data_IF_692301968367
#
_entry.id   IF_692301968367
#
_cell.length_a   1.000
_cell.length_b   1.000
_cell.length_c   1.000
_cell.angle_alpha   90.00
_cell.angle_beta   90.00
_cell.angle_gamma   90.00
#
_symmetry.space_group_name_H-M   'P 1'
#
loop_
_entity.id
_entity.type
_entity.pdbx_description
1 polymer ?
#
# COMPACT_ATOMS: atom_id res chain seq x y z
N UNK A 1 -11.46 -5.27 6.87
CA UNK A 1 -10.91 -6.24 6.42
C UNK A 1 -9.56 -6.16 5.66
N UNK A 2 -8.52 -5.93 5.80
CA UNK A 2 -7.12 -5.28 4.79
C UNK A 2 -6.93 -6.05 4.00
N UNK A 3 -7.34 -6.25 2.42
CA UNK A 3 -6.39 -6.86 1.19
C UNK A 3 -5.69 -6.53 1.12
N UNK A 4 -4.41 -7.58 0.86
CA UNK A 4 -3.44 -7.34 0.52
C UNK A 4 -2.81 -7.56 -0.99
N UNK A 5 -2.18 -6.40 -1.84
CA UNK A 5 -1.87 -6.82 -3.19
C UNK A 5 -0.56 -6.58 -3.45
N UNK A 6 0.21 -7.03 -4.79
CA UNK A 6 1.50 -7.23 -4.75
C UNK A 6 1.98 -7.95 -5.63
N UNK A 7 3.19 -7.17 -6.33
CA UNK A 7 4.19 -7.88 -7.39
C UNK A 7 5.24 -8.85 -7.22
N UNK A 8 5.76 -9.62 -7.85
CA UNK A 8 6.57 -10.12 -7.44
C UNK A 8 7.87 -9.91 -8.41
N UNK A 9 8.80 -9.75 -8.59
CA UNK A 9 10.17 -9.09 -9.38
C UNK A 9 10.07 -9.76 -10.08
N UNK A 10 9.99 -10.73 -10.89
CA UNK A 10 10.08 -11.05 -12.20
C UNK A 10 9.33 -9.87 -12.80
N UNK A 11 7.78 -9.83 -12.24
CA UNK A 11 6.53 -8.93 -12.67
C UNK A 11 7.04 -7.72 -13.03
N UNK A 12 7.48 -7.07 -11.46
CA UNK A 12 8.36 -5.84 -11.25
C UNK A 12 9.48 -5.65 -12.41
N UNK A 13 10.39 -6.31 -12.56
CA UNK A 13 11.08 -6.18 -13.68
C UNK A 13 10.79 -6.49 -15.41
N UNK A 14 9.86 -7.06 -15.50
CA UNK A 14 9.22 -7.37 -17.20
C UNK A 14 8.01 -5.72 -16.81
N UNK A 15 8.14 -5.16 -16.25
CA UNK A 15 7.21 -3.99 -16.60
C UNK A 15 5.93 -4.13 -16.39
N UNK A 16 5.48 -5.51 -15.78
CA UNK A 16 3.81 -5.78 -16.17
C UNK A 16 3.62 -5.53 -14.76
N UNK A 17 3.95 -4.82 -13.60
CA UNK A 17 3.12 -5.17 -12.38
C UNK A 17 1.78 -4.27 -11.53
N UNK A 18 1.95 -3.01 -12.92
CA UNK A 18 0.41 -2.38 -12.84
C UNK A 18 -0.39 -3.24 -13.50
N UNK A 19 -0.39 -4.32 -14.32
CA UNK A 19 -1.28 -5.37 -14.95
C UNK A 19 -1.65 -5.87 -13.72
N UNK A 20 -0.45 -6.53 -13.52
CA UNK A 20 -0.45 -7.62 -11.74
C UNK A 20 -1.61 -7.11 -10.75
N UNK A 21 -1.66 -5.59 -10.59
CA UNK A 21 -1.95 -4.73 -9.68
C UNK A 21 -2.96 -4.82 -9.82
N UNK A 22 -3.88 -4.69 -11.03
CA UNK A 22 -5.37 -4.23 -11.30
C UNK A 22 -6.33 -5.67 -11.76
N UNK A 23 -5.33 -6.66 -11.89
CA UNK A 23 -5.86 -7.96 -11.92
C UNK A 23 -6.61 -8.27 -10.56
N UNK A 24 -5.61 -8.03 -9.51
CA UNK A 24 -5.63 -8.39 -7.74
C UNK A 24 -6.85 -8.07 -7.35
N UNK A 25 -6.40 -6.42 -7.63
CA UNK A 25 -8.26 -5.11 -7.23
C UNK A 25 -9.38 -5.80 -7.86
N UNK A 26 -8.87 -5.68 -9.30
CA UNK A 26 -10.48 -6.06 -9.61
C UNK A 26 -11.15 -7.13 -10.01
N UNK A 27 -10.32 -8.55 -9.30
CA UNK A 27 -10.63 -9.86 -9.36
C UNK A 27 -11.63 -9.85 -7.54
N UNK A 28 -10.45 -9.29 -6.35
CA UNK A 28 -10.95 -9.32 -5.30
C UNK A 28 -11.78 -8.42 -4.94
N UNK A 29 -11.93 -7.08 -4.85
CA UNK A 29 -12.79 -5.82 -4.71
C UNK A 29 -14.09 -5.44 -5.45
N UNK A 30 -13.82 -5.68 -6.53
CA UNK A 30 -14.65 -5.31 -7.68
C UNK A 30 -16.48 -5.27 -7.76
N UNK A 31 -16.24 -6.52 -6.91
CA UNK A 31 -17.92 -8.00 -6.78
C UNK A 31 -18.23 -6.77 -5.31
N UNK A 32 -17.78 -6.19 -4.96
CA UNK A 32 -18.19 -5.49 -3.77
C UNK A 32 -19.40 -4.20 -3.65
N UNK A 33 -19.96 -4.00 -3.46
CA UNK A 33 -21.27 -2.72 -3.36
C UNK A 33 -20.04 -1.58 -2.77
N UNK A 34 -20.85 -0.06 -2.89
CA UNK A 34 -20.10 0.78 -2.34
C UNK A 34 -20.16 1.05 -0.58
N UNK A 35 -21.26 0.02 0.32
CA UNK A 35 -21.21 -0.02 1.39
C UNK A 35 -20.05 -1.21 1.87
N UNK A 36 -19.78 -2.11 1.40
CA UNK A 36 -18.31 -2.98 1.94
C UNK A 36 -17.61 -2.32 1.62
N UNK A 37 -17.25 -0.95 0.05
CA UNK A 37 -15.81 -0.48 0.22
C UNK A 37 -15.74 0.03 1.39
N UNK A 38 -16.39 1.01 1.80
CA UNK A 38 -16.57 1.35 3.60
C UNK A 38 -15.44 1.58 4.81
N UNK A 39 -15.58 -0.32 5.08
CA UNK A 39 -14.85 -1.35 5.58
C UNK A 39 -13.97 -1.61 4.88
N UNK A 40 -13.26 -1.25 4.26
CA UNK A 40 -11.97 -1.92 3.35
C UNK A 40 -10.72 -1.20 3.43
N UNK A 41 -9.36 -1.60 3.87
CA UNK A 41 -8.29 -1.12 4.01
C UNK A 41 -7.45 -2.06 2.78
N UNK A 42 -6.88 -1.04 1.96
CA UNK A 42 -6.06 -2.26 1.09
C UNK A 42 -4.20 -1.76 1.22
N UNK A 43 -3.52 -3.24 1.60
CA UNK A 43 -1.96 -2.29 1.62
C UNK A 43 -1.39 -3.29 0.59
N UNK A 44 -1.00 -2.46 0.09
CA UNK A 44 -0.02 -2.95 -0.95
C UNK A 44 1.54 -2.91 -0.42
N UNK A 45 1.87 -4.43 -0.95
CA UNK A 45 3.06 -5.39 -0.73
C UNK A 45 4.33 -5.59 -1.94
N UNK A 46 4.72 -5.01 -1.80
CA UNK A 46 5.98 -5.59 -3.03
C UNK A 46 6.61 -6.57 -2.33
N UNK A 47 6.55 -7.88 -2.79
CA UNK A 47 6.96 -8.85 -2.67
C UNK A 47 8.02 -9.13 -2.45
N UNK A 48 8.85 -8.54 -3.42
CA UNK A 48 10.18 -8.16 -3.84
C UNK A 48 10.97 -7.49 -2.44
N UNK A 49 10.19 -6.56 -1.48
CA UNK A 49 10.37 -5.87 -0.64
C UNK A 49 10.53 -6.19 0.40
N UNK A 50 9.84 -7.63 1.04
CA UNK A 50 9.42 -8.11 1.90
C UNK A 50 10.73 -9.31 2.49
N UNK A 51 11.09 -8.75 3.74
CA UNK A 51 11.91 -9.79 4.10
C UNK A 51 13.48 -9.99 3.13
N UNK A 52 13.50 -9.29 2.21
CA UNK A 52 14.37 -9.48 1.15
C UNK A 52 15.80 -8.63 1.59
N UNK A 53 15.71 -7.51 2.32
CA UNK A 53 16.31 -6.81 2.61
C UNK A 53 16.48 -5.49 1.54
N UNK A 54 15.56 -5.97 0.09
CA UNK A 54 15.31 -4.32 -0.48
C UNK A 54 14.31 -3.82 -0.04
N UNK A 55 14.37 -2.39 -0.56
CA UNK A 55 13.31 -1.62 -0.39
C UNK A 55 12.57 -0.70 -1.21
N UNK A 56 10.95 -0.79 -1.39
CA UNK A 56 10.45 0.01 -2.57
C UNK A 56 11.45 1.93 -2.19
N UNK A 57 11.66 2.58 -3.30
CA UNK A 57 11.91 3.83 -3.09
C UNK A 57 10.54 4.57 -2.82
N UNK A 58 10.44 5.47 -1.92
CA UNK A 58 8.79 6.59 -1.63
C UNK A 58 8.31 6.38 -2.85
N UNK A 59 9.05 6.85 -4.50
CA UNK A 59 8.38 7.33 -5.57
C UNK A 59 7.81 5.72 -5.98
N UNK A 60 8.53 5.15 -6.06
CA UNK A 60 7.71 3.84 -6.68
C UNK A 60 6.60 3.02 -5.66
N UNK A 61 6.90 3.28 -4.34
CA UNK A 61 5.73 2.95 -3.38
C UNK A 61 4.20 4.42 -3.76
N UNK A 62 4.75 5.54 -4.03
CA UNK A 62 3.40 6.07 -4.63
C UNK A 62 3.47 5.87 -5.97
N UNK A 63 3.56 5.50 -6.98
CA UNK A 63 3.47 4.94 -8.42
C UNK A 63 2.18 4.25 -7.93
N UNK A 64 2.40 3.12 -7.28
CA UNK A 64 1.43 2.19 -7.52
C UNK A 64 0.45 2.14 -5.79
N UNK A 65 0.94 3.35 -5.52
CA UNK A 65 -0.78 3.27 -4.39
C UNK A 65 -1.67 4.31 -5.05
N UNK A 66 -1.00 5.82 -5.79
CA UNK A 66 -1.84 6.45 -6.70
C UNK A 66 -2.57 5.56 -7.62
N UNK A 67 -1.99 4.16 -8.58
CA UNK A 67 -2.87 3.68 -9.37
C UNK A 67 -3.68 3.06 -8.83
N UNK A 68 -3.49 2.12 -7.58
CA UNK A 68 -4.76 1.41 -6.61
C UNK A 68 -6.10 2.82 -6.72
N UNK A 69 -5.34 4.13 -6.21
CA UNK A 69 -6.39 5.00 -5.99
C UNK A 69 -7.28 5.23 -7.20
N UNK A 70 -6.64 5.52 -8.51
CA UNK A 70 -7.35 5.66 -9.60
C UNK A 70 -8.21 4.78 -10.04
N UNK A 71 -7.84 3.05 -9.94
CA UNK A 71 -8.49 2.11 -9.93
C UNK A 71 -9.98 2.28 -9.32
N UNK A 72 -9.94 2.81 -8.07
CA UNK A 72 -11.04 2.64 -6.79
C UNK A 72 -11.77 3.88 -7.34
N UNK A 73 -11.34 4.73 -7.42
CA UNK A 73 -12.28 5.87 -8.08
C UNK A 73 -12.75 5.47 -9.86
N UNK A 74 -12.56 5.16 -10.61
CA UNK A 74 -12.89 4.58 -11.61
C UNK A 74 -14.02 3.58 -11.33
N UNK A 75 -14.09 2.86 -10.53
CA UNK A 75 -15.17 2.04 -10.16
C UNK A 75 -16.14 2.74 -9.21
N UNK A 76 -15.29 3.27 -8.09
CA UNK A 76 -16.88 3.68 -6.80
C UNK A 76 -16.61 5.01 -6.59
N UNK A 77 -15.94 5.50 -7.38
CA UNK A 77 -16.25 7.31 -7.07
C UNK A 77 -15.29 7.75 -6.20
N UNK A 78 -14.72 9.23 -6.63
CA UNK A 78 -13.67 9.95 -6.19
C UNK A 78 -14.14 9.88 -4.50
N UNK A 79 -15.27 10.15 -3.53
CA UNK A 79 -15.54 10.50 -2.49
C UNK A 79 -14.81 8.91 -1.70
N UNK A 80 -15.08 7.81 -2.69
CA UNK A 80 -15.15 6.46 -1.78
C UNK A 80 -13.28 6.26 -2.38
N UNK A 81 -12.40 6.58 -3.03
CA UNK A 81 -11.19 6.79 -3.44
C UNK A 81 -10.25 7.46 -2.70
N UNK A 82 -11.12 8.77 -2.09
CA UNK A 82 -10.11 9.55 -1.09
C UNK A 82 -10.76 9.01 0.34
N UNK A 83 -11.56 8.57 0.62
CA UNK A 83 -11.74 7.78 2.27
C UNK A 83 -10.93 6.38 2.23
N UNK A 84 -11.10 5.82 1.57
CA UNK A 84 -9.92 4.29 1.07
C UNK A 84 -9.05 4.65 1.94
N UNK A 85 -8.56 3.96 2.58
CA UNK A 85 -6.80 3.62 3.31
C UNK A 85 -5.81 2.71 2.04
N UNK A 86 -4.95 3.69 1.94
CA UNK A 86 -4.07 2.34 1.19
C UNK A 86 -2.71 2.49 2.05
N UNK A 87 -2.62 0.92 2.61
CA UNK A 87 -1.14 1.47 3.15
C UNK A 87 -0.33 0.36 2.60
N UNK A 88 1.16 1.08 3.20
CA UNK A 88 2.33 0.52 2.23
C UNK A 88 2.62 -0.83 3.62
N UNK A 89 3.30 -1.90 2.55
CA UNK A 89 3.60 -3.30 3.55
C UNK A 89 4.56 -3.65 3.09
N UNK A 90 5.27 -2.96 2.36
CA UNK A 90 6.89 -3.72 1.81
C UNK A 90 7.52 -3.23 3.55
N UNK A 91 8.74 -3.56 3.31
CA UNK A 91 10.06 -3.26 4.18
C UNK A 91 9.90 -1.35 4.73
N UNK A 92 9.10 -1.32 5.80
CA UNK A 92 8.97 0.21 6.24
C UNK A 92 9.76 0.15 8.13
N UNK A 93 10.50 1.01 8.38
CA UNK A 93 11.09 1.13 9.74
C UNK A 93 11.34 2.75 9.99
N UNK A 94 11.78 2.70 11.13
CA UNK A 94 12.24 4.48 11.42
C UNK A 94 13.12 5.17 10.76
N UNK A 95 13.49 4.64 10.06
CA UNK A 95 14.38 5.47 9.18
C UNK A 95 13.84 5.70 7.74
N UNK A 96 13.22 4.84 7.20
CA UNK A 96 12.54 5.35 6.07
C UNK A 96 10.62 5.60 6.04
N UNK A 97 10.50 5.45 6.89
CA UNK A 97 8.71 6.02 7.32
C UNK A 97 8.72 7.06 6.98
N UNK A 98 9.25 7.99 7.23
CA UNK A 98 8.85 9.57 7.65
C UNK A 98 9.05 10.12 5.39
N UNK A 99 9.71 9.31 4.64
CA UNK A 99 9.92 9.78 3.43
C UNK A 99 8.46 9.23 2.60
N UNK A 100 8.18 7.58 3.09
CA UNK A 100 6.89 7.11 2.70
C UNK A 100 5.80 7.23 3.09
N UNK A 101 5.38 8.21 4.50
CA UNK A 101 4.11 8.81 4.86
C UNK A 101 4.24 10.23 4.26
N UNK A 102 5.34 10.64 3.69
CA UNK A 102 4.90 11.83 2.84
C UNK A 102 4.41 12.12 1.31
N UNK A 103 4.64 11.11 1.12
CA UNK A 103 3.47 10.82 -0.37
C UNK A 103 2.32 11.09 -0.29
N UNK A 104 1.29 11.69 -1.04
CA UNK A 104 0.41 12.11 -1.16
C UNK A 104 -0.79 10.71 -1.00
N UNK A 105 -0.81 9.29 -1.28
CA UNK A 105 -1.51 8.59 -1.90
C UNK A 105 -0.79 7.28 -0.60
N UNK A 106 0.08 7.18 -0.21
CA UNK A 106 0.28 6.75 1.38
C UNK A 106 -0.28 6.81 2.07
N UNK A 107 -1.12 6.04 2.63
CA UNK A 107 -2.16 6.59 4.24
C UNK A 107 -1.12 6.25 5.18
N UNK A 108 -0.19 5.14 5.12
CA UNK A 108 -0.08 4.70 6.62
C UNK A 108 0.96 3.39 5.95
N UNK A 109 1.04 2.72 6.90
CA UNK A 109 2.10 1.14 7.14
C UNK A 109 1.39 0.38 7.33
N UNK A 110 1.79 -0.88 6.98
CA UNK A 110 1.43 -2.24 7.52
C UNK A 110 2.34 -2.91 7.83
N UNK A 111 3.13 -3.02 9.45
CA UNK A 111 4.53 -2.89 9.90
C UNK A 111 4.49 -4.61 10.30
N UNK A 112 5.64 -4.70 10.15
CA UNK A 112 5.85 -6.39 10.24
C UNK A 112 6.86 -6.44 11.43
N UNK A 113 8.43 -6.68 11.08
CA UNK A 113 9.46 -7.07 11.74
C UNK A 113 9.47 -5.97 12.70
N UNK A 114 9.76 -4.52 12.24
CA UNK A 114 9.59 -2.88 13.16
C UNK A 114 8.82 -3.40 14.23
N UNK A 115 7.52 -3.66 14.03
CA UNK A 115 6.55 -3.62 15.30
C UNK A 115 6.98 -4.39 16.57
N UNK A 116 8.36 -5.46 15.93
CA UNK A 116 8.31 -6.17 17.56
C UNK A 116 9.23 -5.25 18.37
N UNK A 117 9.62 -4.05 18.06
CA UNK A 117 10.47 -3.59 19.23
C UNK A 117 9.53 -2.26 19.11
N UNK A 118 9.46 -1.99 20.53
CA UNK A 118 8.44 -0.81 20.79
C UNK A 118 9.06 0.50 20.45
N UNK A 119 10.25 1.19 20.69
CA UNK A 119 10.92 2.49 20.25
C UNK A 119 10.74 2.60 18.76
N UNK A 120 11.02 1.57 18.00
CA UNK A 120 11.05 1.45 16.75
C UNK A 120 9.79 1.91 16.50
N UNK A 121 8.43 1.10 16.53
CA UNK A 121 7.25 0.95 16.36
C UNK A 121 6.71 1.75 16.46
N UNK A 122 6.89 2.77 17.63
CA UNK A 122 6.43 4.24 18.10
C UNK A 122 6.81 5.37 17.46
N UNK A 123 8.07 5.23 16.92
CA UNK A 123 8.73 6.36 15.89
C UNK A 123 8.41 6.38 14.95
N UNK A 124 7.85 5.41 13.84
CA UNK A 124 6.60 5.00 12.74
C UNK A 124 5.41 5.51 13.01
N UNK A 125 4.84 5.06 13.98
CA UNK A 125 3.45 5.79 14.71
C UNK A 125 3.65 7.27 14.40
N UNK A 126 4.58 7.69 15.14
CA UNK A 126 4.25 9.58 15.50
C UNK A 126 4.85 10.03 13.88
N UNK A 127 5.85 9.57 12.94
CA UNK A 127 5.67 9.58 11.78
C UNK A 127 4.82 9.70 10.62
N UNK A 128 3.68 8.84 11.12
CA UNK A 128 2.42 8.41 10.03
C UNK A 128 1.78 9.67 10.85
N UNK A 129 1.62 10.37 11.62
CA UNK A 129 0.41 11.13 12.19
C UNK A 129 0.90 12.28 12.29
N UNK A 130 1.99 12.72 11.27
CA UNK A 130 2.26 14.06 11.28
C UNK A 130 1.67 14.90 9.86
#
# INVERSE_FOLDING_TARGET
PIYCVGEVLEEREAGTHFDVIRKQVEEGLFHLDVADMENIVIAYEPVWAIGTGKTATPQQAEEVHKFIRNLICEKYGEDIAEQLRILYGGSCNAKNASDLFAQPDIDGGLIGGASLKAEDFVSIAVQASK
#
